data_IF_619629217765
#
_entry.id   IF_619629217765
#
_cell.length_a   1.000
_cell.length_b   1.000
_cell.length_c   1.000
_cell.angle_alpha   90.00
_cell.angle_beta   90.00
_cell.angle_gamma   90.00
#
_symmetry.space_group_name_H-M   'P 1'
#
loop_
_entity.id
_entity.type
_entity.pdbx_description
1 polymer ?
#
# COMPACT_ATOMS: atom_id res chain seq x y z
N UNK A 1 -0.62 12.38 8.22
CA UNK A 1 -0.87 10.60 7.55
C UNK A 1 -0.49 10.79 6.17
N UNK A 2 0.21 9.36 6.07
CA UNK A 2 0.92 9.43 4.19
C UNK A 2 -0.56 8.90 3.59
N UNK A 3 -0.44 9.17 2.86
CA UNK A 3 -1.90 9.00 1.64
C UNK A 3 -1.15 8.57 0.17
N UNK A 4 -0.65 7.76 -0.36
CA UNK A 4 -0.14 7.38 -1.73
C UNK A 4 -0.38 6.41 -2.67
N UNK A 5 0.23 6.12 -3.62
CA UNK A 5 -0.03 5.02 -4.27
C UNK A 5 1.14 4.46 -4.89
N UNK A 6 1.23 3.40 -4.88
CA UNK A 6 2.19 2.42 -5.44
C UNK A 6 2.13 1.81 -6.56
N UNK A 7 2.75 1.97 -8.00
CA UNK A 7 2.34 1.97 -9.02
C UNK A 7 3.47 1.58 -9.98
N UNK A 8 2.90 0.76 -11.09
CA UNK A 8 4.41 0.42 -11.99
C UNK A 8 4.73 1.59 -13.17
N UNK A 9 5.87 1.63 -13.30
CA UNK A 9 5.98 2.65 -13.95
C UNK A 9 6.46 1.99 -15.44
N UNK A 10 6.72 2.83 -16.25
CA UNK A 10 7.25 2.25 -17.65
C UNK A 10 8.51 1.48 -17.84
N UNK A 11 9.24 1.74 -16.66
CA UNK A 11 10.39 1.03 -16.52
C UNK A 11 10.34 -0.64 -15.55
N UNK A 12 9.11 -0.82 -15.66
CA UNK A 12 8.36 -1.83 -15.13
C UNK A 12 8.75 -2.14 -13.30
N UNK A 13 9.29 -1.02 -12.88
CA UNK A 13 9.83 -0.42 -11.35
C UNK A 13 8.46 -0.01 -10.65
N UNK A 14 8.38 -0.53 -9.48
CA UNK A 14 7.22 0.49 -8.35
C UNK A 14 7.62 1.67 -8.41
N UNK A 15 6.81 2.48 -8.16
CA UNK A 15 7.29 4.29 -7.80
C UNK A 15 6.28 4.27 -6.79
N UNK A 16 6.24 5.60 -5.94
CA UNK A 16 5.37 5.98 -5.07
C UNK A 16 5.11 7.26 -5.42
N UNK A 17 3.74 7.88 -5.59
CA UNK A 17 3.28 9.03 -5.82
C UNK A 17 2.13 9.23 -4.78
N UNK A 18 2.71 10.36 -4.14
CA UNK A 18 1.55 11.25 -2.80
C UNK A 18 0.09 11.44 -3.86
N UNK A 19 -0.83 11.10 -3.00
CA UNK A 19 -2.53 11.37 -3.17
C UNK A 19 -2.58 12.89 -2.36
N UNK A 20 -3.38 13.70 -3.39
CA UNK A 20 -4.29 14.56 -3.09
C UNK A 20 -5.13 14.58 -1.72
N UNK A 21 -5.03 14.78 -0.87
CA UNK A 21 -5.84 14.81 0.36
C UNK A 21 -6.60 16.16 0.76
N UNK A 22 -6.70 16.80 -0.46
CA UNK A 22 -7.56 18.00 0.06
C UNK A 22 -9.27 17.57 -0.11
N UNK A 23 -10.26 18.81 0.83
CA UNK A 23 -11.47 18.38 0.35
C UNK A 23 -11.42 18.88 -0.88
N UNK A 24 -12.83 17.78 -1.24
CA UNK A 24 -13.38 17.58 -3.04
C UNK A 24 -12.11 17.21 -3.81
N UNK A 25 -10.91 16.64 -3.44
CA UNK A 25 -10.10 15.68 -4.39
C UNK A 25 -11.06 14.37 -4.93
N UNK A 26 -10.63 13.59 -5.90
CA UNK A 26 -10.99 12.80 -6.02
C UNK A 26 -11.67 11.72 -5.25
N UNK A 27 -9.94 11.37 -3.96
CA UNK A 27 -10.03 10.45 -2.82
C UNK A 27 -11.07 11.07 -1.73
N UNK A 28 -11.09 12.17 -1.19
CA UNK A 28 -11.96 12.87 -0.09
C UNK A 28 -13.20 13.52 -0.94
N UNK A 29 -14.17 13.15 0.16
CA UNK A 29 -15.21 13.50 -0.34
C UNK A 29 -16.11 12.39 -1.02
N UNK A 30 -15.65 11.79 -1.78
CA UNK A 30 -16.12 10.92 -2.87
C UNK A 30 -16.55 9.48 -2.53
N UNK A 31 -17.31 8.62 -3.25
CA UNK A 31 -17.65 7.68 -3.03
C UNK A 31 -16.68 6.15 -3.68
N UNK A 32 -15.74 6.29 -3.23
CA UNK A 32 -15.01 5.06 -3.94
C UNK A 32 -15.19 3.60 -4.03
N UNK A 33 -15.23 2.96 -5.20
CA UNK A 33 -15.87 1.82 -5.68
C UNK A 33 -14.97 0.78 -4.71
N UNK A 34 -15.66 -0.44 -4.41
CA UNK A 34 -15.24 -0.98 -3.31
C UNK A 34 -16.10 -2.38 -3.34
N UNK A 35 -15.12 -3.55 -3.26
CA UNK A 35 -15.75 -5.14 -3.66
C UNK A 35 -15.51 -5.64 -2.56
N UNK A 36 -14.80 -5.51 -1.60
CA UNK A 36 -14.48 -6.74 -0.49
C UNK A 36 -13.89 -5.84 0.59
N UNK A 37 -13.85 -5.89 1.91
CA UNK A 37 -12.81 -5.62 2.66
C UNK A 37 -12.63 -7.05 4.07
N UNK A 38 -11.17 -6.67 4.13
CA UNK A 38 -10.48 -7.78 4.94
C UNK A 38 -9.78 -7.26 5.87
N UNK A 39 -9.68 -7.52 7.12
CA UNK A 39 -8.74 -7.61 8.13
C UNK A 39 -7.63 -8.32 8.65
N UNK A 40 -6.63 -7.84 8.46
CA UNK A 40 -5.60 -9.01 8.38
C UNK A 40 -4.44 -8.63 9.95
N UNK A 41 -4.20 -10.00 10.56
CA UNK A 41 -3.32 -9.85 11.49
C UNK A 41 -2.79 -10.83 11.29
N UNK A 42 -1.79 -10.93 10.61
CA UNK A 42 -0.76 -12.15 10.58
C UNK A 42 0.62 -11.50 10.98
N UNK A 43 0.95 -10.72 11.62
CA UNK A 43 2.21 -10.17 12.45
C UNK A 43 3.19 -10.58 11.66
N UNK A 44 4.10 -10.06 11.47
CA UNK A 44 5.93 -10.29 11.61
C UNK A 44 6.24 -11.23 10.14
N UNK A 45 5.16 -11.47 9.37
CA UNK A 45 5.12 -12.09 7.96
C UNK A 45 6.81 -11.82 7.62
N UNK A 46 7.27 -13.16 7.16
CA UNK A 46 9.10 -12.83 6.50
C UNK A 46 8.16 -13.33 5.12
N UNK A 47 7.51 -14.04 4.43
CA UNK A 47 7.04 -14.14 3.09
C UNK A 47 6.95 -12.71 1.98
N UNK A 48 7.20 -11.38 2.95
CA UNK A 48 6.65 -10.34 1.83
C UNK A 48 8.00 -9.81 2.09
N UNK A 49 9.32 -10.26 2.88
CA UNK A 49 10.62 -9.60 2.85
C UNK A 49 11.21 -9.68 1.42
N UNK A 50 10.68 -10.60 0.46
CA UNK A 50 11.00 -10.78 -0.77
C UNK A 50 10.81 -9.64 -2.12
N UNK A 51 10.86 -9.39 -3.07
CA UNK A 51 10.16 -9.04 -3.87
C UNK A 51 8.87 -9.73 -4.79
N UNK A 52 7.73 -8.73 -4.72
CA UNK A 52 6.56 -9.43 -5.01
C UNK A 52 5.48 -8.24 -5.71
N UNK A 53 4.56 -8.86 -6.55
CA UNK A 53 3.64 -7.87 -7.13
C UNK A 53 2.40 -7.71 -5.83
N UNK A 54 1.51 -6.48 -6.08
CA UNK A 54 0.12 -6.43 -5.41
C UNK A 54 -0.49 -7.79 -6.12
N UNK A 55 -1.46 -8.55 -5.47
CA UNK A 55 -2.04 -9.84 -5.88
C UNK A 55 -3.65 -9.26 -6.78
N UNK A 56 -3.68 -7.72 -6.61
CA UNK A 56 -4.75 -6.88 -6.64
C UNK A 56 -4.87 -5.32 -6.44
N UNK A 57 -5.53 -4.79 -7.60
CA UNK A 57 -5.81 -3.33 -6.47
C UNK A 57 -6.52 -3.30 -5.63
N UNK A 58 -5.45 -2.69 -4.51
CA UNK A 58 -6.74 -2.61 -3.42
C UNK A 58 -5.94 -1.64 -2.32
N UNK A 59 -6.81 -0.81 -1.45
CA UNK A 59 -6.50 0.12 -0.42
C UNK A 59 -5.75 -0.81 0.73
N UNK A 60 -4.47 -0.46 1.13
CA UNK A 60 -3.98 -0.96 2.73
C UNK A 60 -4.45 0.48 3.37
N UNK A 61 -4.79 0.46 4.85
CA UNK A 61 -4.79 1.42 5.77
C UNK A 61 -4.64 0.38 6.84
N UNK A 62 -3.32 1.03 7.64
CA UNK A 62 -2.69 0.55 9.14
C UNK A 62 -3.28 0.58 9.89
N UNK A 63 -3.86 -0.21 10.97
CA UNK A 63 -4.70 0.02 12.12
C UNK A 63 -3.68 0.41 13.12
N UNK A 64 -2.70 -0.53 13.32
CA UNK A 64 -1.45 -0.47 14.14
C UNK A 64 -0.54 -1.51 13.42
N UNK A 65 0.52 -1.03 14.89
CA UNK A 65 2.00 -1.51 13.61
C UNK A 65 2.61 -0.60 12.83
N UNK A 66 3.27 -1.37 12.00
CA UNK A 66 4.03 -0.66 10.74
C UNK A 66 4.35 -1.72 9.78
N UNK A 67 4.03 -1.04 8.85
CA UNK A 67 5.20 -1.73 7.39
C UNK A 67 5.55 -0.76 6.98
N UNK A 68 6.94 -1.43 6.57
CA UNK A 68 8.60 -0.86 5.59
C UNK A 68 7.97 -1.41 3.89
N UNK A 69 7.50 -0.70 3.09
CA UNK A 69 7.95 -0.74 1.85
C UNK A 69 9.04 -0.18 1.05
N UNK A 70 9.72 -1.06 0.68
CA UNK A 70 10.64 -0.64 -0.71
C UNK A 70 10.30 -0.71 -2.20
N UNK A 71 10.58 -0.20 -2.72
CA UNK A 71 10.63 -0.18 -4.53
C UNK A 71 12.42 -0.18 -4.93
N UNK A 72 12.05 -0.07 -6.16
CA UNK A 72 13.59 -0.35 -7.10
C UNK A 72 14.68 0.10 -6.96
N UNK A 73 14.45 1.87 -6.67
CA UNK A 73 15.17 2.47 -6.61
C UNK A 73 15.50 3.34 -5.40
N UNK A 74 15.46 2.33 -4.09
CA UNK A 74 16.21 1.89 -3.30
C UNK A 74 15.37 2.22 -2.30
N UNK A 75 14.08 3.45 -2.49
CA UNK A 75 13.51 4.59 -2.04
C UNK A 75 12.67 3.50 -0.54
N UNK A 76 12.76 4.13 0.39
CA UNK A 76 12.20 2.65 1.37
C UNK A 76 10.88 3.73 2.24
N UNK A 77 9.18 3.62 2.46
CA UNK A 77 8.81 4.49 3.39
C UNK A 77 7.96 3.25 4.36
N UNK A 78 7.63 3.66 5.80
CA UNK A 78 7.13 3.16 6.50
C UNK A 78 5.70 3.85 6.71
N UNK A 79 4.97 2.63 6.76
CA UNK A 79 3.36 3.15 7.12
C UNK A 79 2.70 2.75 8.55
N UNK A 80 2.72 3.87 8.88
CA UNK A 80 2.05 3.53 10.86
C UNK A 80 0.56 3.83 10.61
N UNK A 81 -0.18 3.81 11.86
CA UNK A 81 -1.18 3.65 12.02
C UNK A 81 -1.61 5.04 11.53
N UNK A 82 -3.00 5.14 10.50
CA UNK A 82 -3.57 5.77 10.18
C UNK A 82 -2.79 6.23 8.72
N UNK A 83 -2.09 5.58 8.27
CA UNK A 83 -1.33 5.74 7.02
C UNK A 83 -2.10 4.78 6.00
N UNK A 84 -2.29 5.30 4.84
CA UNK A 84 -3.25 4.48 3.60
C UNK A 84 -2.38 4.65 2.39
N UNK A 85 -2.09 3.35 1.85
CA UNK A 85 -1.63 3.11 0.41
C UNK A 85 -2.75 2.82 -0.63
N UNK A 86 -2.56 3.09 -1.55
CA UNK A 86 -3.10 2.37 -2.66
C UNK A 86 -2.15 1.50 -3.62
N UNK A 87 -2.43 -0.04 -3.49
CA UNK A 87 -1.37 -0.70 -4.22
C UNK A 87 -1.90 -0.94 -5.67
N UNK A 88 -1.10 -0.44 -6.55
CA UNK A 88 -1.41 -0.82 -8.23
C UNK A 88 -0.39 -1.55 -9.01
N UNK A 89 0.42 -2.22 -8.50
CA UNK A 89 1.53 -2.52 -9.23
C UNK A 89 1.08 -3.90 -8.98
N UNK A 90 0.50 -3.98 -9.86
CA UNK A 90 0.65 -5.81 -9.81
C UNK A 90 1.17 -6.07 -11.19
N UNK A 91 2.17 -5.72 -11.83
CA UNK A 91 3.23 -6.06 -12.67
C UNK A 91 4.80 -5.51 -12.33
N UNK A 92 5.42 -5.73 -13.11
CA UNK A 92 6.68 -5.71 -12.97
C UNK A 92 7.48 -6.16 -11.67
N UNK A 93 8.29 -5.76 -10.68
CA UNK A 93 9.44 -6.03 -10.26
C UNK A 93 8.59 -6.06 -8.95
N UNK A 94 7.52 -5.11 -8.90
CA UNK A 94 7.21 -5.04 -7.60
C UNK A 94 7.73 -4.84 -6.16
N UNK A 95 6.95 -4.64 -5.18
CA UNK A 95 7.91 -3.99 -3.65
C UNK A 95 8.17 -5.64 -2.72
N UNK A 96 8.80 -4.78 -2.11
CA UNK A 96 9.17 -5.51 -0.25
C UNK A 96 8.62 -5.00 0.77
N UNK A 97 7.83 -5.66 1.61
CA UNK A 97 6.95 -5.27 2.60
C UNK A 97 7.64 -5.85 4.03
N UNK A 98 8.12 -5.06 4.98
CA UNK A 98 8.90 -5.64 6.17
C UNK A 98 8.08 -4.91 7.12
N UNK A 99 6.92 -6.24 7.54
CA UNK A 99 6.21 -5.85 8.84
C UNK A 99 6.64 -5.57 10.18
N UNK A 100 5.84 -5.23 11.21
CA UNK A 100 6.00 -4.91 12.62
C UNK A 100 4.62 -4.70 12.92
N UNK A 101 4.81 -6.36 13.80
CA UNK A 101 3.08 -6.36 14.06
C UNK A 101 1.73 -5.69 13.65
N UNK A 102 1.84 -5.71 12.47
CA UNK A 102 0.84 -4.77 11.41
C UNK A 102 0.14 -5.59 11.09
N UNK A 103 -1.17 -4.65 11.92
CA UNK A 103 -2.63 -5.03 11.63
C UNK A 103 -3.46 -3.87 10.78
N UNK A 104 -3.93 -4.60 9.55
CA UNK A 104 -4.25 -3.46 8.81
C UNK A 104 -5.69 -3.70 8.11
N UNK A 105 -6.30 -3.41 7.19
CA UNK A 105 -7.54 -3.52 6.99
C UNK A 105 -7.12 -3.22 4.95
N UNK A 106 -7.22 -4.44 4.54
CA UNK A 106 -7.52 -4.43 2.54
C UNK A 106 -9.17 -3.63 2.26
N UNK A 107 -9.24 -2.99 1.60
CA UNK A 107 -9.87 -2.27 0.42
C UNK A 107 -9.94 -3.10 -0.67
N UNK A 108 -10.92 -4.30 -1.49
CA UNK A 108 -10.47 -4.50 -2.46
C UNK A 108 -11.09 -3.81 -3.73
N UNK A 109 -10.60 -3.57 -4.80
CA UNK A 109 -11.44 -2.84 -5.83
C UNK A 109 -11.49 -3.77 -6.80
#
# INVERSE_FOLDING_TARGET
MQFCRIYTGEDGRSHFEDLDQSQGSKYFLATLPSKALIFKNDMNRDDLHGWHTAPRRQWCITLSGSVEIGIGDGVKRVFGPGDVFLAEDVTGEGHTAVPTNWVRAFVHL
#
